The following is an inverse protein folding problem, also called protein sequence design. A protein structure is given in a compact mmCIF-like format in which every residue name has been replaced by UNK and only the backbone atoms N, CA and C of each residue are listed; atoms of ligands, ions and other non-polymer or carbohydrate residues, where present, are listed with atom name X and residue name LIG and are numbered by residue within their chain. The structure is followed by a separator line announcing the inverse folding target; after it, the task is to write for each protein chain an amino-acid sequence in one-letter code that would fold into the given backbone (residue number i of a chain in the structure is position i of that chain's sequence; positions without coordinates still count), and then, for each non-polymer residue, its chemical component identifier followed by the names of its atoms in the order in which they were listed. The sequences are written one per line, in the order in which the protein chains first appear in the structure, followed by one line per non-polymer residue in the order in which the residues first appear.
data_IF_188794710430
#
_entry.id   IF_188794710430
#
_cell.length_a   1.000
_cell.length_b   1.000
_cell.length_c   1.000
_cell.angle_alpha   90.00
_cell.angle_beta   90.00
_cell.angle_gamma   90.00
#
_symmetry.space_group_name_H-M   'P 1'
#
loop_
_entity.id
_entity.type
_entity.pdbx_description
1 polymer ?
#
# COMPACT_ATOMS: atom_id res chain seq x y z
N UNK A 1 -3.60 1.06 14.50
CA UNK A 1 -2.06 1.48 14.70
C UNK A 1 -1.13 1.18 16.03
N UNK A 2 -1.64 1.29 16.79
CA UNK A 2 -0.66 0.79 18.31
C UNK A 2 -0.07 -0.51 17.49
N UNK A 3 -0.47 -1.57 17.50
CA UNK A 3 0.04 -3.05 17.06
C UNK A 3 1.21 -2.63 16.60
N UNK A 4 1.00 -2.16 15.44
CA UNK A 4 1.73 -2.26 14.17
C UNK A 4 2.97 -1.31 14.83
N UNK A 5 3.08 -0.26 14.91
CA UNK A 5 4.18 0.26 15.30
C UNK A 5 5.12 -0.63 16.48
N UNK A 6 4.29 -1.60 17.35
CA UNK A 6 4.92 -1.96 17.98
C UNK A 6 5.78 -2.96 17.54
N UNK A 7 5.42 -3.89 16.80
CA UNK A 7 6.15 -4.95 15.66
C UNK A 7 7.43 -3.87 14.97
N UNK A 8 7.57 -3.04 14.57
CA UNK A 8 8.14 -2.00 13.85
C UNK A 8 9.61 -2.05 15.06
N UNK A 9 9.21 -1.58 16.22
CA UNK A 9 10.40 -1.58 16.97
C UNK A 9 11.22 -2.82 17.13
N UNK A 10 10.57 -3.66 17.55
CA UNK A 10 11.23 -5.12 18.00
C UNK A 10 11.93 -5.66 16.80
N UNK A 11 11.47 -5.38 15.60
CA UNK A 11 12.43 -5.69 13.98
C UNK A 11 13.68 -4.84 13.97
N UNK A 12 13.14 -3.23 14.08
CA UNK A 12 14.29 -2.64 14.34
C UNK A 12 15.29 -2.96 15.64
N UNK A 13 14.77 -3.45 16.23
CA UNK A 13 15.90 -3.71 17.08
C UNK A 13 16.56 -4.67 17.03
N UNK A 14 16.59 -6.21 16.39
CA UNK A 14 16.96 -7.00 16.40
C UNK A 14 17.61 -6.80 14.99
N UNK A 15 17.28 -5.83 14.09
CA UNK A 15 18.51 -5.42 12.83
C UNK A 15 19.48 -5.04 13.58
N UNK A 16 19.77 -3.55 14.34
CA UNK A 16 20.53 -3.11 15.03
C UNK A 16 21.78 -4.09 15.78
N UNK A 17 20.94 -4.72 16.63
CA UNK A 17 21.70 -5.87 17.57
C UNK A 17 22.28 -6.54 16.90
N UNK A 18 21.82 -7.29 15.45
CA UNK A 18 22.88 -7.98 14.96
C UNK A 18 24.39 -7.22 14.11
N UNK A 19 23.38 -6.15 13.79
CA UNK A 19 24.70 -5.25 12.63
C UNK A 19 25.76 -4.69 13.77
N UNK A 20 25.40 -4.27 14.88
CA UNK A 20 26.26 -3.57 15.96
C UNK A 20 27.40 -4.51 16.12
N UNK A 21 27.47 -5.74 16.40
CA UNK A 21 28.15 -6.65 16.59
C UNK A 21 28.85 -7.01 15.33
N UNK A 22 28.87 -7.17 14.02
CA UNK A 22 29.27 -7.21 12.57
C UNK A 22 30.24 -6.43 12.30
N UNK A 23 30.26 -4.58 12.85
CA UNK A 23 30.82 -3.85 12.73
C UNK A 23 32.39 -4.16 13.50
N UNK A 24 31.89 -4.19 14.36
CA UNK A 24 32.69 -4.56 15.85
C UNK A 24 33.97 -5.32 15.29
N UNK A 25 33.41 -6.85 15.17
CA UNK A 25 33.76 -8.26 14.88
C UNK A 25 35.28 -7.27 13.74
N UNK A 26 34.53 -6.91 12.64
CA UNK A 26 35.13 -6.49 11.14
C UNK A 26 36.30 -5.62 11.77
N UNK A 27 36.50 -4.62 12.80
CA UNK A 27 37.05 -4.01 13.18
C UNK A 27 38.33 -4.77 14.15
N UNK A 28 37.96 -5.62 15.05
CA UNK A 28 38.62 -6.62 15.29
C UNK A 28 39.24 -7.86 14.79
N UNK A 29 39.11 -7.78 13.21
CA UNK A 29 39.80 -8.34 12.27
C UNK A 29 39.49 -9.82 12.59
N UNK A 30 38.28 -9.72 12.99
CA UNK A 30 38.10 -11.76 12.99
C UNK A 30 36.72 -11.93 11.61
N UNK A 31 37.07 -12.05 10.39
CA UNK A 31 36.37 -12.14 9.19
C UNK A 31 35.26 -13.64 9.12
N UNK A 32 35.59 -14.19 10.02
CA UNK A 32 34.85 -15.27 9.98
C UNK A 32 33.45 -14.95 11.18
N UNK A 33 33.31 -14.44 11.47
CA UNK A 33 32.34 -13.91 12.57
C UNK A 33 31.85 -13.39 11.93
N UNK A 34 32.60 -11.88 11.58
CA UNK A 34 31.67 -11.09 11.05
C UNK A 34 30.80 -11.35 10.06
N UNK A 35 30.67 -12.32 8.75
CA UNK A 35 30.60 -12.78 7.64
C UNK A 35 29.40 -13.58 8.50
N UNK A 36 29.00 -14.19 9.20
CA UNK A 36 28.15 -14.91 10.01
C UNK A 36 26.80 -13.71 10.59
N UNK A 37 27.42 -12.85 11.65
CA UNK A 37 26.65 -11.79 12.13
C UNK A 37 26.14 -10.76 10.63
N UNK A 38 26.73 -10.73 9.65
CA UNK A 38 25.95 -9.92 8.68
C UNK A 38 24.76 -10.96 7.85
N UNK A 39 25.09 -12.32 7.62
CA UNK A 39 24.20 -13.18 7.21
C UNK A 39 23.41 -12.83 7.54
N UNK A 40 23.15 -13.17 9.08
CA UNK A 40 22.01 -13.32 10.16
C UNK A 40 21.03 -11.64 9.93
N UNK A 41 21.58 -10.66 9.50
CA UNK A 41 21.05 -9.29 9.76
C UNK A 41 20.30 -9.43 8.35
N UNK A 42 20.05 -9.94 7.34
CA UNK A 42 19.64 -9.90 6.04
C UNK A 42 17.85 -9.93 5.89
N UNK A 43 17.83 -10.78 6.97
CA UNK A 43 16.44 -11.78 6.88
C UNK A 43 15.82 -10.80 7.67
N UNK A 44 15.90 -9.91 8.96
CA UNK A 44 15.04 -9.23 9.67
C UNK A 44 15.01 -7.88 9.03
N UNK A 45 16.39 -7.39 8.22
CA UNK A 45 16.48 -5.93 7.24
C UNK A 45 15.59 -6.00 6.09
N UNK A 46 15.32 -7.58 5.73
CA UNK A 46 14.31 -7.52 4.59
C UNK A 46 13.48 -7.49 4.85
N UNK A 47 12.65 -8.07 6.34
CA UNK A 47 11.41 -7.43 6.39
C UNK A 47 11.04 -6.22 7.21
N UNK A 48 12.23 -5.56 7.64
CA UNK A 48 11.82 -4.33 8.04
C UNK A 48 11.94 -3.23 7.18
N UNK A 49 12.76 -3.58 5.99
CA UNK A 49 12.36 -2.44 4.65
C UNK A 49 10.82 -2.95 4.05
N UNK A 50 10.41 -4.07 3.80
CA UNK A 50 9.26 -4.95 3.48
C UNK A 50 7.88 -4.24 3.70
N UNK A 51 8.06 -3.78 5.81
CA UNK A 51 7.32 -3.23 6.52
C UNK A 51 6.56 -1.98 6.54
N UNK A 52 8.31 -1.31 6.12
CA UNK A 52 8.15 -0.19 6.16
C UNK A 52 7.89 0.64 4.61
N UNK A 53 7.83 -0.02 3.82
CA UNK A 53 7.84 0.13 2.20
C UNK A 53 5.85 -0.07 2.48
N UNK A 54 5.31 -1.11 3.02
CA UNK A 54 4.13 -1.11 2.99
C UNK A 54 3.37 -0.31 4.19
N UNK A 55 3.93 0.25 4.78
CA UNK A 55 3.43 1.48 5.82
C UNK A 55 3.59 3.10 5.10
N UNK A 56 4.66 3.15 4.67
CA UNK A 56 4.66 4.39 3.58
C UNK A 56 3.84 3.97 2.26
N UNK A 57 3.40 2.88 1.58
CA UNK A 57 2.53 2.99 1.01
C UNK A 57 1.25 2.84 1.36
N UNK A 58 0.58 2.63 2.55
CA UNK A 58 -0.38 2.91 3.18
C UNK A 58 -0.74 4.07 3.77
N UNK A 59 0.23 4.89 4.16
CA UNK A 59 -0.10 6.42 4.47
C UNK A 59 -0.34 7.16 3.32
N UNK A 60 0.49 6.95 1.79
CA UNK A 60 0.42 7.56 0.58
C UNK A 60 -1.09 7.22 0.03
N UNK A 61 -1.90 6.41 0.31
CA UNK A 61 -2.85 6.46 -0.02
C UNK A 61 -4.08 6.37 0.50
N UNK A 62 -4.31 6.28 1.89
CA UNK A 62 -4.60 7.37 3.17
C UNK A 62 -4.38 9.14 2.41
N UNK A 63 -3.46 9.75 2.52
CA UNK A 63 -3.09 10.76 1.94
C UNK A 63 -3.37 11.29 0.79
N UNK A 64 -4.27 10.68 0.14
CA UNK A 64 -4.50 10.41 -1.26
C UNK A 64 -5.92 10.25 -1.47
N UNK A 65 -6.56 9.60 -0.36
CA UNK A 65 -8.03 9.24 -0.43
C UNK A 65 -9.01 10.19 -1.14
N UNK A 66 -9.79 9.16 -2.13
CA UNK A 66 -10.75 9.58 -3.45
C UNK A 66 -12.39 9.72 -2.42
N UNK A 67 -11.91 7.85 -1.82
CA UNK A 67 -13.17 7.35 -0.94
C UNK A 67 -12.79 6.24 -0.31
N UNK A 68 -12.87 7.27 1.20
CA UNK A 68 -13.32 6.16 2.38
C UNK A 68 -14.35 5.30 2.81
N UNK A 69 -14.64 4.21 3.21
CA UNK A 69 -15.63 2.99 3.35
C UNK A 69 -15.03 2.64 5.06
N UNK A 70 -15.73 3.77 6.19
CA UNK A 70 -14.69 3.33 7.18
C UNK A 70 -15.50 2.10 7.71
N UNK A 71 -16.58 1.51 7.86
CA UNK A 71 -17.22 0.31 8.07
C UNK A 71 -16.80 -1.01 7.90
N UNK A 72 -15.56 -0.90 6.61
CA UNK A 72 -14.83 -1.95 5.89
C UNK A 72 -13.56 -1.77 6.09
N UNK A 73 -13.02 -0.55 6.60
CA UNK A 73 -11.43 -0.59 6.70
C UNK A 73 -11.03 -0.40 5.00
N UNK A 74 -11.65 -0.15 4.36
CA UNK A 74 -11.20 0.60 2.98
C UNK A 74 -10.80 1.64 2.94
N UNK A 75 -9.96 2.13 2.11
CA UNK A 75 -9.54 3.17 1.69
C UNK A 75 -8.98 3.38 -0.10
N UNK A 76 -9.80 3.85 -0.61
CA UNK A 76 -9.67 4.29 -2.44
C UNK A 76 -9.16 5.30 -2.50
N UNK A 77 -8.05 5.69 -3.59
CA UNK A 77 -7.26 6.84 -3.46
C UNK A 77 -6.47 6.73 -4.80
N UNK A 78 -5.73 8.04 -5.41
CA UNK A 78 -5.12 7.94 -6.57
C UNK A 78 -4.14 6.96 -6.77
N UNK A 79 -3.63 6.72 -5.67
CA UNK A 79 -2.43 5.87 -6.09
C UNK A 79 -2.60 4.18 -5.05
N UNK A 80 -3.66 3.93 -5.38
CA UNK A 80 -3.68 2.56 -4.78
C UNK A 80 -5.00 2.05 -3.85
N UNK A 81 -5.53 1.10 -3.25
CA UNK A 81 -6.54 0.40 -2.46
C UNK A 81 -6.01 0.04 -1.76
N UNK A 82 -6.26 0.17 0.11
CA UNK A 82 -5.75 -0.45 1.01
C UNK A 82 -7.14 -0.58 1.71
N UNK A 83 -7.28 -2.17 2.41
CA UNK A 83 -7.97 -3.13 2.50
C UNK A 83 -7.66 -4.16 3.61
N UNK A 84 -7.90 -3.65 4.99
CA UNK A 84 -7.09 -4.09 6.26
C UNK A 84 -5.71 -3.76 6.00
N UNK A 85 -4.96 -5.03 6.25
CA UNK A 85 -3.35 -5.11 5.98
C UNK A 85 -3.37 -5.76 4.48
N UNK A 86 -4.05 -5.22 3.44
CA UNK A 86 -3.73 -5.41 2.26
C UNK A 86 -3.76 -4.41 1.63
N UNK A 87 -2.90 -3.91 0.84
CA UNK A 87 -2.32 -3.01 -0.17
C UNK A 87 -2.22 -2.96 -1.43
N UNK A 88 -3.39 -2.55 -2.67
CA UNK A 88 -3.38 -2.56 -4.31
C UNK A 88 -2.72 -1.34 -4.65
N UNK A 89 -1.52 -1.51 -5.40
CA UNK A 89 -1.30 0.08 -5.30
C UNK A 89 -0.98 0.03 -7.17
N UNK A 90 -1.58 1.68 -7.76
CA UNK A 90 -1.46 1.95 -9.03
C UNK A 90 -0.88 3.63 -9.07
N UNK A 91 -0.78 3.79 -10.27
CA UNK A 91 -0.30 5.29 -10.26
C UNK A 91 1.12 5.57 -9.49
N UNK A 92 1.97 4.52 -9.19
CA UNK A 92 3.19 5.40 -8.35
C UNK A 92 4.55 4.86 -8.99
N UNK A 93 4.47 4.05 -10.30
CA UNK A 93 5.64 3.84 -11.53
C UNK A 93 5.69 4.93 -12.81
N UNK A 94 4.79 5.91 -12.28
CA UNK A 94 4.39 6.61 -13.88
C UNK A 94 3.91 5.49 -14.46
N UNK A 95 4.10 5.90 -15.78
CA UNK A 95 3.08 5.62 -17.66
C UNK A 95 4.08 4.40 -17.19
N UNK A 96 4.79 3.36 -16.81
CA UNK A 96 5.53 2.05 -17.32
C UNK A 96 5.14 0.87 -16.00
N UNK A 97 4.00 2.08 -15.13
CA UNK A 97 3.62 1.08 -13.52
C UNK A 97 2.26 0.33 -13.72
N UNK A 98 1.95 -0.10 -12.86
CA UNK A 98 0.70 -0.82 -12.72
C UNK A 98 -0.34 0.79 -12.67
N UNK A 99 -1.79 0.58 -13.52
CA UNK A 99 -2.17 1.71 -13.46
C UNK A 99 -3.81 1.84 -12.88
N UNK A 100 -4.87 2.41 -12.70
CA UNK A 100 -5.85 2.33 -12.83
C UNK A 100 -6.80 2.35 -13.77
N UNK A 101 -7.73 1.23 -14.46
CA UNK A 101 -7.45 1.35 -15.85
C UNK A 101 -9.30 1.56 -16.06
N UNK A 102 -9.87 1.52 -15.10
CA UNK A 102 -11.83 1.42 -15.08
C UNK A 102 -12.07 1.69 -14.08
N UNK A 103 -13.30 2.51 -13.41
CA UNK A 103 -14.08 2.50 -12.79
C UNK A 103 -15.21 2.34 -12.49
N UNK A 104 -16.48 1.58 -12.22
CA UNK A 104 -17.91 1.77 -11.89
C UNK A 104 -18.28 1.66 -10.84
N UNK A 105 -19.03 2.73 -10.55
CA UNK A 105 -20.52 2.72 -9.14
C UNK A 105 -22.00 2.31 -9.63
N UNK A 106 -22.05 1.32 -9.08
CA UNK A 106 -23.37 0.77 -8.95
C UNK A 106 -23.78 1.42 -7.62
N UNK A 107 -25.37 1.46 -6.87
CA UNK A 107 -25.93 1.56 -5.75
C UNK A 107 -25.35 1.28 -4.97
N UNK A 108 -24.57 0.04 -4.82
CA UNK A 108 -24.10 -0.67 -3.75
C UNK A 108 -22.36 -1.00 -3.62
N UNK A 109 -22.33 -0.77 -4.41
CA UNK A 109 -20.46 -1.94 -5.43
C UNK A 109 -19.86 -0.89 -5.90
N UNK A 110 -18.25 -0.39 -5.69
CA UNK A 110 -17.61 0.06 -6.43
C UNK A 110 -16.92 -1.03 -7.26
N UNK A 111 -16.42 -1.24 -8.97
CA UNK A 111 -15.45 -1.95 -9.27
C UNK A 111 -14.26 -1.25 -9.53
N UNK A 112 -13.04 -1.62 -9.58
CA UNK A 112 -11.79 -0.80 -9.95
C UNK A 112 -11.40 -1.87 -10.88
N UNK A 113 -10.71 -1.63 -11.84
CA UNK A 113 -9.69 -2.34 -12.61
C UNK A 113 -8.47 -2.07 -12.91
N UNK A 114 -7.77 -2.41 -12.39
CA UNK A 114 -5.83 -2.25 -12.53
C UNK A 114 -5.34 -2.83 -13.21
N UNK A 115 -3.98 -2.47 -13.62
CA UNK A 115 -3.12 -3.42 -14.50
C UNK A 115 -2.28 -2.67 -15.40
N UNK A 116 -1.39 -3.35 -15.81
CA UNK A 116 -0.59 -2.62 -17.18
C UNK A 116 -1.31 -3.56 -18.91
N UNK A 117 0.02 -3.37 -19.56
CA UNK A 117 -0.82 -3.35 -20.67
C UNK A 117 -0.49 -5.53 -21.06
N UNK A 118 -0.52 -6.11 -19.88
CA UNK A 118 -0.06 -7.51 -19.99
C UNK A 118 -1.22 -8.34 -18.94
N UNK A 119 -1.23 -7.47 -18.20
CA UNK A 119 -2.25 -7.85 -16.70
C UNK A 119 -3.18 -7.31 -16.29
N UNK A 120 -4.76 -7.33 -16.00
CA UNK A 120 -5.36 -6.53 -15.02
C UNK A 120 -5.90 -7.63 -14.13
N UNK A 121 -6.28 -6.77 -12.92
CA UNK A 121 -6.90 -7.47 -11.94
C UNK A 121 -8.30 -6.25 -11.81
N UNK A 122 -9.16 -6.99 -10.95
CA UNK A 122 -10.21 -6.47 -10.40
C UNK A 122 -10.80 -6.58 -9.09
N UNK A 123 -11.12 -5.65 -8.42
CA UNK A 123 -11.56 -5.55 -6.98
C UNK A 123 -12.92 -5.41 -6.88
N UNK A 124 -14.26 -5.88 -6.51
CA UNK A 124 -15.19 -5.32 -5.89
C UNK A 124 -15.34 -4.80 -4.70
N UNK A 125 -16.02 -3.76 -4.21
CA UNK A 125 -16.00 -3.68 -2.66
C UNK A 125 -17.11 -2.62 -2.82
N UNK A 126 -18.15 -2.73 -1.51
CA UNK A 126 -19.11 -2.13 -1.16
C UNK A 126 -18.70 -0.50 -0.92
N UNK A 127 -19.38 0.43 -1.24
CA UNK A 127 -18.98 1.72 -1.11
C UNK A 127 -19.89 2.64 -0.56
N UNK A 128 -20.60 2.57 0.26
CA UNK A 128 -21.35 2.92 1.35
C UNK A 128 -21.90 4.42 1.21
N UNK A 129 -22.37 5.03 -0.30
CA UNK A 129 -22.46 6.08 -0.54
C UNK A 129 -24.15 5.93 -0.69
N UNK A 130 -24.57 6.90 -0.05
CA UNK A 130 -26.67 6.83 -0.48
C UNK A 130 -27.13 7.71 -0.98
N UNK A 131 -26.52 8.55 -1.99
CA UNK A 131 -26.86 9.70 -2.23
C UNK A 131 -26.16 10.20 -3.92
N UNK A 132 -27.41 10.06 -4.77
CA UNK A 132 -26.54 10.65 -6.19
C UNK A 132 -25.12 11.19 -6.47
N UNK A 133 -25.55 12.31 -5.49
CA UNK A 133 -24.39 14.15 -5.63
C UNK A 133 -23.49 13.59 -4.81
N UNK A 134 -23.20 12.60 -3.63
CA UNK A 134 -22.39 12.27 -3.38
C UNK A 134 -21.18 10.85 -4.17
N UNK A 135 -21.92 10.32 -4.96
CA UNK A 135 -21.56 9.35 -6.47
C UNK A 135 -21.34 10.20 -7.39
N UNK A 136 -21.83 11.58 -7.75
CA UNK A 136 -21.26 12.14 -8.62
C UNK A 136 -19.96 13.34 -8.36
N UNK A 137 -19.73 13.56 -7.05
CA UNK A 137 -18.76 14.14 -6.24
C UNK A 137 -17.60 13.14 -6.08
N UNK A 138 -17.66 12.09 -6.34
CA UNK A 138 -16.81 10.73 -5.93
C UNK A 138 -16.08 10.33 -7.30
N UNK A 139 -17.86 10.24 -8.48
CA UNK A 139 -16.77 10.35 -9.69
C UNK A 139 -15.71 11.24 -10.47
N UNK A 140 -16.39 12.16 -9.86
CA UNK A 140 -15.59 13.60 -10.25
C UNK A 140 -14.31 13.45 -9.79
N UNK A 141 -13.54 13.44 -8.60
CA UNK A 141 -12.62 13.06 -7.84
C UNK A 141 -12.09 11.64 -8.56
N UNK A 142 -12.46 10.81 -9.14
CA UNK A 142 -11.68 9.88 -9.50
C UNK A 142 -10.85 10.41 -11.12
N UNK A 143 -12.32 10.82 -11.74
CA UNK A 143 -11.49 12.02 -13.33
C UNK A 143 -10.56 12.69 -12.46
N UNK A 144 -10.86 13.89 -11.38
CA UNK A 144 -9.47 14.63 -11.72
C UNK A 144 -8.22 14.17 -11.06
N UNK A 145 -8.31 13.04 -10.26
CA UNK A 145 -7.05 12.71 -10.06
C UNK A 145 -6.75 12.04 -10.52
N UNK A 146 -7.03 10.80 -11.53
CA UNK A 146 -6.47 9.48 -11.30
C UNK A 146 -6.67 9.42 -13.36
N UNK A 147 -7.61 10.85 -13.64
CA UNK A 147 -7.67 10.89 -15.21
C UNK A 147 -8.63 9.36 -15.80
N UNK A 148 -9.36 8.90 -14.74
CA UNK A 148 -10.51 8.05 -15.15
C UNK A 148 -11.69 8.12 -15.02
N UNK A 149 -12.43 7.79 -16.13
CA UNK A 149 -13.99 7.94 -15.69
C UNK A 149 -14.58 7.13 -15.10
N UNK A 150 -15.63 7.57 -13.96
CA UNK A 150 -16.12 6.57 -13.35
C UNK A 150 -17.46 6.10 -14.14
N UNK A 151 -17.47 5.73 -14.44
CA UNK A 151 -19.26 4.48 -15.21
C UNK A 151 -19.78 4.62 -13.79
N UNK A 152 -21.38 5.47 -13.94
CA UNK A 152 -22.16 5.67 -12.67
C UNK A 152 -23.18 5.14 -13.45
N UNK A 153 -23.90 3.74 -12.65
CA UNK A 153 -25.56 3.42 -12.87
C UNK A 153 -26.54 3.30 -11.52
N UNK A 154 -27.80 2.89 -11.88
CA UNK A 154 -28.70 2.82 -11.25
C UNK A 154 -28.97 3.90 -10.21
N UNK A 155 -28.17 5.42 -10.10
CA UNK A 155 -28.61 6.18 -9.58
C UNK A 155 -29.08 7.65 -10.11
#
# INVERSE_FOLDING_TARGET
MSSLQAKQSHLAWLTVAAMVPAVLLAILQMPQAARICCALSILPLGMFCRHAWLLRAAALIEDNCILAVPDQDVVISTFGLRRGARVYRWGCNGVQGIRLLHVAIDREHIWLVFGDDICSESVQLPHGLTDEKSVGLTAGKFRQETGVRAEVSGW
#
